data_IF_474356213019
#
_entry.id   IF_474356213019
#
_cell.length_a   1.000
_cell.length_b   1.000
_cell.length_c   1.000
_cell.angle_alpha   90.00
_cell.angle_beta   90.00
_cell.angle_gamma   90.00
#
_symmetry.space_group_name_H-M   'P 1'
#
loop_
_entity.id
_entity.type
_entity.pdbx_description
1 polymer ?
#
# COMPACT_ATOMS: atom_id res chain seq x y z
N UNK A 1 -4.15 -35.45 4.76
CA UNK A 1 -2.72 -35.85 4.68
C UNK A 1 -2.19 -35.61 5.61
N UNK A 2 -1.72 -36.97 6.79
CA UNK A 2 -0.61 -36.91 7.63
C UNK A 2 0.79 -37.02 7.40
N UNK A 3 1.22 -36.46 6.17
CA UNK A 3 2.56 -37.11 5.82
C UNK A 3 3.70 -36.26 5.32
N UNK A 4 3.02 -35.07 5.96
CA UNK A 4 4.32 -34.17 5.58
C UNK A 4 3.84 -33.22 7.12
N UNK A 5 5.32 -32.62 7.33
CA UNK A 5 5.54 -31.48 8.98
C UNK A 5 5.52 -30.55 7.93
N UNK A 6 4.64 -29.09 8.29
CA UNK A 6 4.53 -27.90 7.55
C UNK A 6 4.71 -26.88 8.62
N UNK A 7 6.15 -26.14 7.88
CA UNK A 7 6.98 -25.17 8.73
C UNK A 7 6.61 -23.98 9.10
N UNK A 8 6.15 -23.17 9.36
CA UNK A 8 5.61 -21.64 9.23
C UNK A 8 6.61 -20.84 9.69
N UNK A 9 7.00 -20.04 8.65
CA UNK A 9 7.91 -18.48 9.65
C UNK A 9 7.48 -17.15 8.83
N UNK A 10 7.80 -16.21 9.55
CA UNK A 10 7.53 -14.87 9.64
C UNK A 10 8.68 -13.97 8.44
N UNK A 11 8.25 -13.88 7.65
CA UNK A 11 8.84 -12.86 6.84
C UNK A 11 9.16 -11.58 6.98
N UNK A 12 10.12 -11.18 6.94
CA UNK A 12 10.43 -9.53 7.06
C UNK A 12 10.15 -8.37 5.70
N UNK A 13 8.62 -9.07 4.91
CA UNK A 13 8.23 -8.35 4.04
C UNK A 13 6.49 -7.81 4.01
N UNK A 14 7.44 -6.26 4.16
CA UNK A 14 6.36 -5.41 4.10
C UNK A 14 5.37 -4.85 2.73
N UNK A 15 4.45 -5.08 2.38
CA UNK A 15 3.21 -5.06 1.15
C UNK A 15 2.72 -3.25 1.73
N UNK A 16 2.53 -2.56 0.61
CA UNK A 16 1.73 -1.78 0.72
C UNK A 16 1.40 -1.10 -0.45
N UNK A 17 0.51 -0.51 -0.50
CA UNK A 17 0.18 0.34 -1.56
C UNK A 17 0.60 1.72 -1.55
N UNK A 18 1.48 1.97 -2.44
CA UNK A 18 2.51 3.39 -2.44
C UNK A 18 1.61 4.29 -3.37
N UNK A 19 1.04 5.78 -3.13
CA UNK A 19 0.37 6.62 -3.88
C UNK A 19 1.72 7.76 -3.83
N UNK A 20 1.72 8.26 -5.75
CA UNK A 20 2.63 8.90 -5.82
C UNK A 20 2.15 10.50 -5.63
N UNK A 21 2.87 11.35 -4.91
CA UNK A 21 2.45 12.69 -4.37
C UNK A 21 2.36 13.64 -5.81
N UNK A 22 2.72 13.30 -6.94
CA UNK A 22 3.13 14.25 -8.29
C UNK A 22 1.83 14.21 -9.29
N UNK A 23 0.68 12.32 -8.44
CA UNK A 23 -0.13 12.74 -9.38
C UNK A 23 -1.17 13.34 -8.16
N UNK A 24 -2.04 13.89 -9.65
CA UNK A 24 -2.55 15.34 -9.03
C UNK A 24 -3.55 15.13 -8.15
N UNK A 25 -4.47 14.08 -7.95
CA UNK A 25 -5.69 14.11 -6.90
C UNK A 25 -4.95 13.53 -5.69
N UNK A 26 -3.59 12.36 -5.86
CA UNK A 26 -2.89 12.39 -4.35
C UNK A 26 -1.66 13.42 -4.07
N UNK A 27 -1.59 14.79 -4.23
CA UNK A 27 -1.16 15.93 -3.85
C UNK A 27 -2.26 16.31 -2.93
N UNK A 28 -3.33 15.85 -2.68
CA UNK A 28 -4.20 16.72 -1.78
C UNK A 28 -3.86 15.46 -0.57
N UNK A 29 -3.71 15.64 0.94
CA UNK A 29 -3.55 14.72 1.97
C UNK A 29 -5.02 14.19 2.08
N UNK A 30 -6.09 15.05 1.99
CA UNK A 30 -7.63 14.43 2.49
C UNK A 30 -7.94 13.67 1.34
N UNK A 31 -7.49 12.95 -0.29
CA UNK A 31 -7.10 12.52 -1.04
C UNK A 31 -6.74 11.01 -0.38
N UNK A 32 -5.68 11.09 -0.06
CA UNK A 32 -4.22 9.89 0.43
C UNK A 32 -5.74 9.46 2.15
N UNK A 33 -5.95 10.62 3.16
CA UNK A 33 -6.70 9.54 4.00
C UNK A 33 -8.16 9.19 3.66
N UNK A 34 -8.64 9.80 3.00
CA UNK A 34 -9.59 8.64 2.32
C UNK A 34 -9.37 8.12 1.66
N UNK A 35 -8.72 7.01 0.74
CA UNK A 35 -8.22 5.87 0.30
C UNK A 35 -7.71 5.13 1.87
N UNK A 36 -6.99 5.53 2.69
CA UNK A 36 -7.04 5.00 4.43
C UNK A 36 -7.77 4.27 5.03
N UNK A 37 -9.05 5.26 5.44
CA UNK A 37 -10.36 5.28 5.66
C UNK A 37 -10.76 4.15 4.68
N UNK A 38 -10.88 4.43 3.30
CA UNK A 38 -11.93 3.01 2.67
C UNK A 38 -11.39 1.58 2.18
N UNK A 39 -9.94 1.65 2.76
CA UNK A 39 -9.42 0.44 2.60
C UNK A 39 -9.39 -0.82 3.85
N UNK A 40 -10.02 -1.57 3.82
CA UNK A 40 -9.74 -2.66 5.10
C UNK A 40 -8.69 -3.93 5.05
N UNK A 41 -7.92 -3.60 5.40
CA UNK A 41 -6.71 -4.35 5.85
C UNK A 41 -6.89 -5.75 6.33
N UNK A 42 -7.58 -5.93 7.33
CA UNK A 42 -8.26 -7.51 7.77
C UNK A 42 -9.08 -8.00 6.49
N UNK A 43 -10.19 -7.34 6.01
CA UNK A 43 -10.25 -7.85 4.76
C UNK A 43 -9.20 -8.61 3.63
N UNK A 44 -8.19 -7.94 3.37
CA UNK A 44 -6.92 -8.02 2.82
C UNK A 44 -6.51 -9.64 3.28
N UNK A 45 -6.19 -9.39 4.34
CA UNK A 45 -5.45 -10.21 4.87
C UNK A 45 -6.50 -11.90 4.96
N UNK A 46 -7.82 -11.81 5.31
CA UNK A 46 -8.53 -12.98 5.42
C UNK A 46 -8.38 -12.96 3.72
N UNK A 47 -9.34 -12.26 2.54
CA UNK A 47 -9.12 -13.27 1.74
C UNK A 47 -7.78 -13.47 0.87
N UNK A 48 -7.01 -12.48 0.81
CA UNK A 48 -5.69 -12.74 0.04
C UNK A 48 -4.91 -13.96 0.60
N UNK A 49 -4.69 -13.87 2.27
CA UNK A 49 -3.58 -14.86 2.99
C UNK A 49 -4.33 -15.42 3.99
N UNK A 50 -5.53 -15.61 3.81
CA UNK A 50 -5.97 -16.99 4.45
C UNK A 50 -5.98 -16.04 6.29
N UNK A 51 -6.09 -14.98 6.40
CA UNK A 51 -6.23 -14.65 8.15
C UNK A 51 -4.50 -14.71 8.36
N UNK A 52 -3.00 -15.35 6.87
CA UNK A 52 -1.40 -14.98 8.06
C UNK A 52 -1.05 -13.73 7.55
N UNK A 53 -0.42 -13.18 9.02
CA UNK A 53 0.08 -11.84 8.66
C UNK A 53 -0.20 -10.81 9.53
N UNK A 54 0.18 -10.02 9.74
CA UNK A 54 0.43 -8.55 10.88
C UNK A 54 -0.05 -7.32 10.03
N UNK A 55 -1.21 -6.73 10.31
CA UNK A 55 -1.26 -5.41 9.99
C UNK A 55 -0.80 -5.20 10.50
N UNK A 56 -0.04 -3.43 9.88
CA UNK A 56 1.29 -2.53 10.27
C UNK A 56 0.13 -0.93 9.56
N UNK A 57 0.67 0.02 10.73
CA UNK A 57 0.21 1.57 10.09
C UNK A 57 1.19 2.09 9.48
N UNK A 58 2.65 1.38 9.28
CA UNK A 58 3.38 2.56 8.87
C UNK A 58 4.58 1.19 8.18
N UNK A 59 5.20 2.41 7.74
CA UNK A 59 6.15 1.25 7.17
C UNK A 59 7.45 0.49 7.83
N UNK A 60 7.08 1.01 9.20
CA UNK A 60 8.02 0.31 10.19
C UNK A 60 6.84 -1.01 10.58
N UNK A 61 7.45 -1.93 11.17
CA UNK A 61 7.37 -3.16 11.38
C UNK A 61 7.86 -3.43 12.98
N UNK A 62 6.92 -4.84 13.61
CA UNK A 62 7.32 -5.00 15.14
C UNK A 62 8.54 -5.61 15.30
N UNK A 63 9.49 -6.20 14.46
CA UNK A 63 10.72 -6.20 14.78
C UNK A 63 11.79 -4.97 14.97
N UNK A 64 11.42 -3.86 14.30
CA UNK A 64 11.87 -2.53 14.65
C UNK A 64 11.79 -2.05 16.48
N UNK A 65 11.05 -2.70 17.29
CA UNK A 65 11.04 -2.63 18.37
C UNK A 65 10.28 -1.30 19.10
N UNK A 66 11.26 -0.23 19.48
CA UNK A 66 10.62 0.88 20.08
C UNK A 66 10.63 1.86 18.73
N UNK A 67 11.37 1.52 17.36
CA UNK A 67 10.58 2.47 16.36
C UNK A 67 9.23 1.97 15.47
N UNK A 68 8.70 0.62 16.34
CA UNK A 68 7.19 0.63 15.94
C UNK A 68 6.04 1.38 16.99
N UNK A 69 4.76 1.66 15.90
CA UNK A 69 4.04 2.49 16.91
C UNK A 69 2.73 1.61 16.81
N UNK A 70 2.50 0.30 17.44
CA UNK A 70 1.03 -0.29 17.53
C UNK A 70 -0.13 0.45 16.94
N UNK A 71 -0.65 1.63 18.07
CA UNK A 71 -1.40 2.64 17.60
C UNK A 71 -1.81 3.01 15.88
N UNK A 72 -0.58 2.63 15.05
CA UNK A 72 -0.83 3.59 13.98
C UNK A 72 -1.63 2.46 12.69
N UNK A 73 -1.29 1.45 13.34
CA UNK A 73 -2.98 -0.17 12.85
C UNK A 73 -3.94 0.29 12.92
N UNK A 74 -4.36 1.20 13.67
CA UNK A 74 -6.02 1.45 13.84
C UNK A 74 -5.86 2.78 13.81
N UNK A 75 -5.03 3.37 13.56
CA UNK A 75 -5.15 4.98 13.19
C UNK A 75 -6.52 5.25 11.95
N UNK A 76 -6.88 4.82 10.92
CA UNK A 76 -7.65 4.74 10.28
C UNK A 76 -8.69 3.35 9.84
N UNK A 77 -9.56 3.71 10.94
CA UNK A 77 -10.35 2.33 10.91
C UNK A 77 -11.30 2.69 9.91
N UNK A 78 -11.88 2.07 9.17
CA UNK A 78 -12.86 1.47 7.96
C UNK A 78 -13.80 2.37 8.23
N UNK A 79 -14.25 3.60 7.70
CA UNK A 79 -15.06 4.30 7.75
C UNK A 79 -15.50 5.00 6.37
N UNK A 80 -16.55 4.61 5.14
CA UNK A 80 -16.88 4.76 3.83
C UNK A 80 -17.18 6.06 3.85
N UNK A 81 -18.48 6.54 5.18
CA UNK A 81 -18.70 8.04 4.91
C UNK A 81 -18.04 9.07 5.16
N UNK A 82 -16.97 8.70 6.13
CA UNK A 82 -15.89 9.49 5.99
C UNK A 82 -14.51 9.92 5.21
N UNK A 83 -14.49 8.80 4.68
CA UNK A 83 -13.81 8.51 3.21
C UNK A 83 -14.55 9.32 2.17
N UNK A 84 -15.68 9.53 2.07
CA UNK A 84 -16.61 10.46 1.33
C UNK A 84 -16.30 11.40 1.58
N UNK A 85 -16.91 11.72 2.56
CA UNK A 85 -16.62 13.49 3.34
C UNK A 85 -14.92 14.29 2.40
N UNK A 86 -14.56 13.69 3.30
CA UNK A 86 -12.68 13.63 2.60
C UNK A 86 -12.74 14.40 1.44
N UNK A 87 -13.18 13.11 -0.02
CA UNK A 87 -13.48 13.32 -1.39
C UNK A 87 -14.05 14.75 -1.36
N UNK A 88 -15.06 14.64 -1.00
CA UNK A 88 -15.99 15.89 -1.46
C UNK A 88 -15.54 17.25 -0.61
N UNK A 89 -14.80 17.18 0.16
CA UNK A 89 -13.56 18.33 0.47
C UNK A 89 -12.49 18.70 -0.58
N UNK A 90 -12.10 18.11 -0.80
CA UNK A 90 -11.33 17.38 -1.62
C UNK A 90 -11.20 17.87 -3.25
N UNK A 91 -12.70 17.95 -3.26
CA UNK A 91 -13.37 18.60 -4.78
C UNK A 91 -13.07 17.37 -5.85
N UNK A 92 -13.41 15.66 -5.39
CA UNK A 92 -13.73 14.73 -5.88
C UNK A 92 -15.01 14.06 -5.33
N UNK A 93 -16.09 14.63 -5.12
CA UNK A 93 -17.39 14.27 -4.60
C UNK A 93 -18.06 13.38 -5.74
N UNK A 94 -17.36 13.17 -7.00
CA UNK A 94 -17.52 12.09 -8.16
C UNK A 94 -16.77 11.06 -7.85
N UNK A 95 -15.67 10.92 -7.61
CA UNK A 95 -14.21 10.05 -7.31
C UNK A 95 -13.71 10.39 -8.20
N UNK A 96 -12.55 10.09 -9.03
CA UNK A 96 -11.36 9.69 -9.62
C UNK A 96 -11.42 8.41 -10.13
N UNK A 97 -10.37 8.23 -11.08
CA UNK A 97 -9.77 7.36 -11.54
C UNK A 97 -8.11 7.11 -11.32
N UNK A 98 -7.84 6.13 -10.96
CA UNK A 98 -6.12 5.73 -11.36
C UNK A 98 -5.72 4.52 -11.32
N UNK A 99 -4.71 4.21 -12.00
CA UNK A 99 -3.80 2.84 -12.34
C UNK A 99 -2.94 2.62 -11.19
N UNK A 100 -2.97 1.15 -10.51
CA UNK A 100 -2.68 0.32 -9.38
C UNK A 100 -0.94 0.22 -10.74
N UNK A 101 0.23 0.18 -10.61
CA UNK A 101 1.31 -0.31 -11.40
C UNK A 101 1.47 -1.53 -10.33
N UNK A 102 1.64 -2.92 -10.65
CA UNK A 102 2.30 -4.39 -10.32
C UNK A 102 2.91 -5.06 -10.67
N UNK A 103 3.65 -5.20 -9.88
CA UNK A 103 4.58 -6.30 -10.43
C UNK A 103 4.33 -7.62 -10.90
N UNK A 104 4.50 -8.60 -11.78
CA UNK A 104 3.70 -9.64 -12.47
C UNK A 104 4.55 -10.51 -11.35
N UNK A 105 5.79 -10.83 -10.87
CA UNK A 105 6.50 -11.86 -10.45
C UNK A 105 6.39 -12.19 -8.82
N UNK A 106 4.79 -11.57 -8.53
CA UNK A 106 4.85 -11.79 -7.20
C UNK A 106 3.35 -11.92 -7.22
N UNK A 107 2.51 -12.90 -6.69
CA UNK A 107 1.02 -13.17 -6.98
C UNK A 107 0.32 -12.59 -5.71
N UNK A 108 0.60 -12.78 -4.86
CA UNK A 108 0.28 -11.92 -3.43
C UNK A 108 -0.41 -10.71 -3.99
N UNK A 109 0.63 -9.84 -4.37
CA UNK A 109 0.90 -8.41 -4.46
C UNK A 109 -0.25 -7.86 -5.43
N UNK A 110 -0.59 -8.70 -6.74
CA UNK A 110 -1.84 -9.07 -7.85
C UNK A 110 -3.05 -9.35 -6.63
N UNK A 111 -3.04 -10.28 -6.04
CA UNK A 111 -4.54 -11.14 -5.50
C UNK A 111 -4.93 -9.63 -4.31
N UNK A 112 -3.38 -8.97 -3.53
CA UNK A 112 -3.93 -7.45 -2.39
C UNK A 112 -4.95 -6.50 -3.67
N UNK A 113 -4.18 -6.45 -5.06
CA UNK A 113 -4.52 -5.12 -5.37
C UNK A 113 -5.42 -5.36 -6.14
N UNK A 114 -6.30 -6.84 -6.62
CA UNK A 114 -8.02 -7.38 -7.05
C UNK A 114 -9.15 -6.89 -5.95
N UNK A 115 -8.43 -6.79 -4.84
CA UNK A 115 -9.14 -6.87 -3.53
C UNK A 115 -9.30 -4.98 -3.16
N UNK A 116 -8.10 -4.43 -3.48
CA UNK A 116 -8.38 -3.08 -3.07
C UNK A 116 -9.28 -2.21 -4.10
N UNK A 117 -9.16 -2.50 -5.49
CA UNK A 117 -9.77 -2.33 -6.46
C UNK A 117 -11.02 -2.16 -6.23
N UNK A 118 -11.68 -3.74 -5.45
CA UNK A 118 -12.54 -4.04 -5.06
C UNK A 118 -13.67 -3.18 -4.46
N UNK A 119 -12.35 -2.81 -3.29
CA UNK A 119 -13.16 -1.77 -1.83
C UNK A 119 -13.04 -0.36 -2.11
N UNK A 120 -12.10 0.31 -3.18
CA UNK A 120 -12.32 1.64 -3.78
C UNK A 120 -13.59 1.51 -4.13
N UNK A 121 -14.83 0.93 -4.87
CA UNK A 121 -15.62 1.24 -5.35
C UNK A 121 -16.67 1.64 -4.76
N UNK A 122 -16.98 1.40 -3.22
CA UNK A 122 -17.53 2.11 -2.12
C UNK A 122 -17.31 3.56 -2.20
N UNK A 123 -16.42 4.00 -2.83
CA UNK A 123 -16.24 5.80 -2.07
C UNK A 123 -15.84 5.84 -4.15
N UNK A 124 -16.64 5.68 -4.76
CA UNK A 124 -16.84 5.70 -6.43
C UNK A 124 -15.02 6.20 -6.95
N UNK A 125 -14.20 5.42 -6.20
CA UNK A 125 -12.71 5.51 -6.95
C UNK A 125 -12.52 4.24 -7.67
N UNK A 126 -12.28 4.52 -9.19
CA UNK A 126 -12.14 3.45 -9.91
C UNK A 126 -10.27 2.90 -10.16
N UNK A 127 -9.76 2.27 -9.44
CA UNK A 127 -8.65 2.03 -10.10
C UNK A 127 -8.59 0.68 -11.06
N UNK A 128 -7.77 0.72 -12.03
CA UNK A 128 -7.51 0.01 -12.75
C UNK A 128 -5.99 -0.67 -12.56
N UNK A 129 -5.77 -1.95 -12.78
CA UNK A 129 -4.34 -2.49 -12.45
C UNK A 129 -3.65 -2.87 -13.66
N UNK A 130 -2.45 -1.91 -13.28
CA UNK A 130 -1.28 -2.57 -14.94
C UNK A 130 0.22 -3.49 -14.34
N UNK A 131 -0.64 -4.42 -14.65
CA UNK A 131 0.66 -5.65 -14.22
C UNK A 131 1.75 -5.10 -15.67
N UNK A 132 2.84 -4.94 -14.80
CA UNK A 132 4.27 -5.22 -15.27
C UNK A 132 5.78 -6.07 -15.71
N UNK A 133 6.73 -6.29 -15.99
CA UNK A 133 7.61 -7.20 -15.70
C UNK A 133 8.36 -6.67 -14.46
N UNK A 134 9.24 -7.21 -13.67
CA UNK A 134 9.93 -6.33 -12.57
C UNK A 134 11.68 -5.56 -13.31
N UNK A 135 11.81 -5.71 -14.31
CA UNK A 135 12.73 -4.98 -14.57
C UNK A 135 11.96 -3.57 -15.60
N UNK A 136 10.81 -3.74 -15.63
CA UNK A 136 10.41 -2.56 -16.12
C UNK A 136 9.40 -1.90 -14.99
N UNK A 137 9.27 -2.39 -14.09
CA UNK A 137 8.57 -1.91 -12.29
C UNK A 137 9.68 -0.88 -12.24
N UNK A 138 11.32 -1.62 -12.11
CA UNK A 138 12.70 -1.23 -11.68
C UNK A 138 12.60 0.51 -12.46
N UNK A 139 12.95 0.27 -13.91
CA UNK A 139 13.08 1.21 -14.74
C UNK A 139 12.10 2.28 -14.46
N UNK A 140 10.94 2.18 -14.60
CA UNK A 140 9.86 3.13 -14.81
C UNK A 140 9.09 3.58 -13.50
N UNK A 141 8.60 2.79 -12.76
CA UNK A 141 8.23 3.32 -11.58
C UNK A 141 9.37 3.53 -10.67
N UNK A 142 10.04 3.10 -10.14
CA UNK A 142 11.01 2.57 -8.74
C UNK A 142 11.98 4.24 -9.09
N UNK A 143 12.57 4.15 -10.18
CA UNK A 143 13.66 5.05 -11.41
C UNK A 143 13.14 6.33 -11.29
N UNK A 144 12.39 5.91 -12.94
CA UNK A 144 11.46 6.65 -13.57
C UNK A 144 10.61 7.44 -12.56
N UNK A 145 9.89 7.03 -11.55
CA UNK A 145 8.80 7.55 -10.93
C UNK A 145 7.72 8.01 -11.52
N UNK A 146 7.52 7.05 -13.18
CA UNK A 146 6.17 7.05 -13.78
C UNK A 146 5.01 6.04 -13.56
N UNK A 147 4.59 7.03 -12.36
CA UNK A 147 3.63 5.82 -12.07
C UNK A 147 2.54 6.67 -11.14
N UNK A 148 1.00 6.06 -10.83
CA UNK A 148 0.02 6.76 -10.61
C UNK A 148 0.01 6.38 -8.64
N UNK A 149 0.16 4.95 -8.95
CA UNK A 149 -0.48 4.14 -7.46
C UNK A 149 0.76 3.02 -8.11
N UNK A 150 1.31 2.71 -6.63
CA UNK A 150 1.91 1.19 -6.73
C UNK A 150 1.63 0.29 -5.79
N UNK A 151 1.75 -1.45 -6.19
CA UNK A 151 1.48 -1.81 -5.29
C UNK A 151 2.68 -3.01 -5.24
N UNK A 152 3.30 -3.41 -3.69
CA UNK A 152 4.77 -4.07 -3.80
C UNK A 152 4.86 -4.05 -2.35
N UNK A 153 6.04 -4.89 -2.17
CA UNK A 153 6.81 -5.56 -1.26
C UNK A 153 8.13 -5.21 -0.75
N UNK A 154 8.44 -4.25 0.28
CA UNK A 154 10.09 -3.89 1.05
C UNK A 154 10.19 -4.94 1.52
N UNK A 155 11.39 -5.54 1.57
CA UNK A 155 12.04 -6.83 2.32
C UNK A 155 13.08 -5.91 3.11
N UNK A 156 13.03 -5.82 4.65
CA UNK A 156 13.12 -5.07 5.23
C UNK A 156 13.97 -5.85 6.19
N UNK A 157 14.41 -7.01 6.11
CA UNK A 157 15.68 -7.89 6.92
C UNK A 157 16.71 -7.48 7.24
N UNK A 158 17.21 -6.37 6.05
CA UNK A 158 18.67 -5.92 6.01
C UNK A 158 18.55 -4.10 6.38
N UNK A 159 17.23 -3.72 6.31
CA UNK A 159 17.25 -2.51 6.97
C UNK A 159 17.63 -1.92 8.06
N UNK A 160 17.85 -0.52 8.49
CA UNK A 160 17.72 -0.05 9.99
C UNK A 160 16.19 1.00 9.98
N UNK A 161 15.71 0.96 10.98
CA UNK A 161 15.09 2.42 11.15
C UNK A 161 15.17 3.32 10.06
N UNK A 162 16.06 3.93 10.87
CA UNK A 162 16.59 5.12 9.58
C UNK A 162 16.60 4.91 8.44
N UNK A 163 17.38 3.95 7.58
CA UNK A 163 17.26 3.25 6.31
C UNK A 163 16.05 3.11 5.47
N UNK A 164 15.11 3.04 6.48
CA UNK A 164 13.26 3.12 6.01
C UNK A 164 12.81 4.39 6.21
N UNK A 165 13.03 5.12 7.19
CA UNK A 165 12.45 6.43 7.22
C UNK A 165 13.06 7.50 6.34
N UNK A 166 14.39 7.29 5.94
CA UNK A 166 14.69 8.79 5.36
C UNK A 166 14.65 8.33 3.62
N UNK A 167 13.85 7.36 3.52
CA UNK A 167 13.26 7.24 1.90
C UNK A 167 12.10 8.10 1.62
N UNK A 168 11.83 8.57 3.03
CA UNK A 168 10.61 9.60 2.60
C UNK A 168 10.90 10.86 2.78
N UNK A 169 12.29 11.22 2.44
CA UNK A 169 12.74 12.82 3.04
C UNK A 169 12.74 13.10 1.40
N UNK A 170 12.65 14.74 1.04
CA UNK A 170 12.02 15.41 0.30
C UNK A 170 12.84 15.26 -0.97
N UNK A 171 14.42 15.20 -1.04
CA UNK A 171 15.61 15.08 -2.01
C UNK A 171 16.42 13.62 -1.68
N UNK A 172 16.15 12.32 -1.03
CA UNK A 172 16.21 10.84 -1.22
C UNK A 172 16.19 10.51 -2.52
N UNK A 173 17.10 9.74 -3.25
CA UNK A 173 16.81 9.22 -4.17
C UNK A 173 16.33 7.98 -4.34
N UNK A 174 15.32 7.60 -2.84
CA UNK A 174 14.76 6.06 -2.48
C UNK A 174 13.43 6.84 -2.57
N UNK A 175 13.09 8.14 -2.34
CA UNK A 175 11.65 8.72 -2.44
C UNK A 175 11.03 8.67 -4.33
N UNK A 176 10.63 7.40 -4.16
CA UNK A 176 9.67 7.28 -5.41
C UNK A 176 8.38 7.73 -5.41
N UNK A 177 8.02 7.73 -4.57
CA UNK A 177 6.36 8.14 -4.35
C UNK A 177 6.57 9.85 -4.44
N UNK A 178 7.37 10.29 -4.31
CA UNK A 178 7.70 11.95 -4.24
C UNK A 178 7.10 13.17 -3.09
N UNK A 179 6.84 12.12 -2.27
CA UNK A 179 6.40 12.34 -0.48
C UNK A 179 7.21 13.84 -0.58
#
# INVERSE_FOLDING_TARGET
GSDFTVYEGTMNLVQALYLNNSFEPFRDARVRQALCYAVDPQGILDLGFEGKGTIIGSSMFPAFGKYYMEELATLYPVNIEKAKELLAEAGYADGFSFTITVPSNYQPHIDTAQIVVEQLKAINVDATINLVEWDTWVSESYVGRNFEATLVGVDASTLTARALLERFTSDHSKNFINF
#
